data_IF_820841163583
#
_entry.id   IF_820841163583
#
_cell.length_a   1.000
_cell.length_b   1.000
_cell.length_c   1.000
_cell.angle_alpha   90.00
_cell.angle_beta   90.00
_cell.angle_gamma   90.00
#
_symmetry.space_group_name_H-M   'P 1'
#
loop_
_entity.id
_entity.type
_entity.pdbx_description
1 polymer ?
#
# COMPACT_ATOMS: atom_id res chain seq x y z
N UNK A 1 -28.67 2.11 36.87
CA UNK A 1 -28.08 0.86 36.24
C UNK A 1 -28.28 0.96 34.93
N UNK A 2 -28.47 1.95 33.89
CA UNK A 2 -28.47 1.60 32.49
C UNK A 2 -27.80 1.01 31.76
N UNK A 3 -27.69 -0.10 31.39
CA UNK A 3 -27.22 -1.28 30.41
C UNK A 3 -28.02 -0.98 28.99
N UNK A 4 -27.37 0.18 28.80
CA UNK A 4 -27.88 0.55 27.14
C UNK A 4 -27.68 -0.50 26.54
N UNK A 5 -29.10 -0.86 25.65
CA UNK A 5 -28.54 -2.42 24.94
C UNK A 5 -27.50 -2.06 23.95
N UNK A 6 -26.22 -2.31 23.63
CA UNK A 6 -25.29 -2.04 23.29
C UNK A 6 -25.30 -3.51 22.14
N UNK A 7 -26.49 -2.66 20.85
CA UNK A 7 -26.62 -3.08 20.23
C UNK A 7 -25.82 -4.21 19.05
N UNK A 8 -26.44 -5.91 19.73
CA UNK A 8 -24.75 -7.20 19.74
C UNK A 8 -24.48 -6.78 18.49
N UNK A 9 -25.13 -6.92 17.34
CA UNK A 9 -24.67 -7.26 16.18
C UNK A 9 -23.96 -5.94 15.48
N UNK A 10 -23.92 -5.04 15.85
CA UNK A 10 -22.93 -3.46 15.05
C UNK A 10 -21.63 -2.85 15.67
N UNK A 11 -21.05 -2.50 14.28
CA UNK A 11 -19.46 -2.27 14.66
C UNK A 11 -19.79 -1.40 16.08
N UNK A 12 -18.52 -1.08 16.75
CA UNK A 12 -17.95 -0.08 17.32
C UNK A 12 -18.11 1.40 17.02
N UNK A 13 -18.96 1.81 17.39
CA UNK A 13 -19.19 3.16 17.15
C UNK A 13 -17.28 4.42 16.15
N UNK A 14 -16.56 4.00 16.89
CA UNK A 14 -15.20 4.43 16.66
C UNK A 14 -14.78 3.68 15.60
N UNK A 15 -15.21 2.32 15.01
CA UNK A 15 -15.04 2.51 12.87
C UNK A 15 -14.86 3.28 12.31
N UNK A 16 -16.59 4.05 12.32
CA UNK A 16 -17.04 4.78 11.67
C UNK A 16 -15.90 6.26 11.54
N UNK A 17 -15.67 6.95 12.50
CA UNK A 17 -14.64 7.70 12.93
C UNK A 17 -13.27 7.40 12.34
N UNK A 18 -13.06 6.01 12.83
CA UNK A 18 -11.24 5.94 12.05
C UNK A 18 -11.82 5.59 10.57
N UNK A 19 -12.93 4.97 9.86
CA UNK A 19 -12.59 4.46 8.61
C UNK A 19 -12.78 6.08 8.19
N UNK A 20 -13.47 6.93 8.36
CA UNK A 20 -13.84 8.46 7.55
C UNK A 20 -12.27 9.24 7.45
N UNK A 21 -11.70 9.00 8.80
CA UNK A 21 -10.50 9.51 8.87
C UNK A 21 -9.23 8.83 8.35
N UNK A 22 -8.89 7.80 8.11
CA UNK A 22 -8.16 7.11 7.13
C UNK A 22 -8.57 7.46 5.72
N UNK A 23 -9.81 7.11 5.14
CA UNK A 23 -10.21 7.28 3.93
C UNK A 23 -9.62 8.65 3.25
N UNK A 24 -9.70 9.78 3.95
CA UNK A 24 -9.43 11.29 4.09
C UNK A 24 -7.55 11.43 4.46
N UNK A 25 -7.10 11.13 4.78
CA UNK A 25 -5.46 10.78 4.95
C UNK A 25 -5.29 10.28 3.90
N UNK A 26 -5.79 8.67 3.55
CA UNK A 26 -5.41 7.80 1.87
C UNK A 26 -5.67 8.98 0.77
N UNK A 27 -6.88 9.22 0.88
CA UNK A 27 -7.06 10.72 -0.18
C UNK A 27 -5.93 11.48 -0.34
N UNK A 28 -5.20 12.25 0.51
CA UNK A 28 -4.32 13.09 0.58
C UNK A 28 -3.29 11.95 0.09
N UNK A 29 -2.98 10.95 0.34
CA UNK A 29 -1.67 10.39 0.30
C UNK A 29 -1.36 10.17 -1.02
N UNK A 30 -2.64 9.52 -1.83
CA UNK A 30 -2.88 8.88 -3.15
C UNK A 30 -2.74 10.06 -4.02
N UNK A 31 -3.41 11.11 -3.46
CA UNK A 31 -3.77 12.18 -4.44
C UNK A 31 -2.42 12.80 -4.71
N UNK A 32 -1.53 13.36 -3.94
CA UNK A 32 -0.38 13.91 -3.51
C UNK A 32 0.38 13.07 -4.45
N UNK A 33 0.48 11.40 -4.43
CA UNK A 33 1.50 10.61 -5.07
C UNK A 33 1.25 10.55 -6.53
N UNK A 34 -0.06 10.99 -7.09
CA UNK A 34 -0.35 10.65 -8.29
C UNK A 34 0.41 12.06 -9.28
N UNK A 35 0.45 13.20 -8.37
CA UNK A 35 0.92 14.28 -8.80
C UNK A 35 2.52 14.16 -9.29
N UNK A 36 2.65 13.58 -8.21
CA UNK A 36 4.58 13.62 -7.27
C UNK A 36 5.33 13.65 -7.70
N UNK A 37 5.56 12.65 -9.36
CA UNK A 37 6.61 12.25 -10.38
C UNK A 37 6.68 13.47 -11.42
N UNK A 38 5.38 13.65 -12.04
CA UNK A 38 4.69 14.45 -12.53
C UNK A 38 5.22 16.22 -12.35
N UNK A 39 5.16 16.24 -11.13
CA UNK A 39 5.48 17.83 -10.82
C UNK A 39 7.03 18.09 -11.04
N UNK A 40 7.89 16.70 -10.30
CA UNK A 40 9.16 16.73 -10.17
C UNK A 40 9.70 17.03 -12.09
N UNK A 41 9.47 16.04 -12.79
CA UNK A 41 9.59 16.76 -14.32
C UNK A 41 9.26 18.05 -14.88
N UNK A 42 7.89 18.23 -14.48
CA UNK A 42 7.52 19.19 -15.77
C UNK A 42 7.47 20.82 -15.04
N UNK A 43 7.41 20.75 -13.45
CA UNK A 43 7.83 22.02 -12.59
C UNK A 43 9.52 22.16 -11.97
N UNK A 44 9.90 21.04 -11.97
CA UNK A 44 11.43 21.25 -11.28
C UNK A 44 12.51 21.15 -12.18
N UNK A 45 12.00 20.38 -13.05
CA UNK A 45 13.30 19.99 -14.69
C UNK A 45 13.72 18.98 -14.16
N UNK A 46 13.35 18.28 -13.26
CA UNK A 46 14.52 17.37 -12.70
C UNK A 46 14.46 15.75 -13.89
N UNK A 47 16.03 15.30 -14.02
CA UNK A 47 15.39 14.17 -14.92
C UNK A 47 14.71 12.81 -14.43
N UNK A 48 14.61 11.92 -15.14
CA UNK A 48 13.65 11.16 -14.90
C UNK A 48 13.96 10.03 -14.24
N UNK A 49 15.29 9.96 -14.07
CA UNK A 49 16.14 8.80 -13.23
C UNK A 49 16.11 9.97 -11.89
N UNK A 50 16.13 11.07 -11.82
CA UNK A 50 16.05 11.74 -10.32
C UNK A 50 14.72 11.95 -9.69
N UNK A 51 13.64 11.85 -10.53
CA UNK A 51 12.29 12.21 -10.29
C UNK A 51 12.09 10.98 -9.56
N UNK A 52 12.40 9.76 -10.45
CA UNK A 52 11.61 8.15 -10.25
C UNK A 52 12.35 8.06 -8.63
N UNK A 53 13.73 8.25 -8.55
CA UNK A 53 14.60 8.03 -7.41
C UNK A 53 13.96 8.46 -6.03
N UNK A 54 13.80 9.80 -6.54
CA UNK A 54 12.96 10.99 -5.07
C UNK A 54 11.40 10.63 -4.93
N UNK A 55 10.94 9.94 -6.00
CA UNK A 55 9.61 9.13 -6.09
C UNK A 55 9.56 7.84 -4.82
N UNK A 56 10.73 7.23 -5.50
CA UNK A 56 11.23 5.72 -4.62
C UNK A 56 11.63 5.73 -3.66
N UNK A 57 12.18 6.56 -3.15
CA UNK A 57 12.66 7.00 -1.57
C UNK A 57 11.64 7.48 -0.51
N UNK A 58 11.15 8.51 -1.51
CA UNK A 58 9.65 8.96 -0.45
C UNK A 58 8.82 7.93 -0.15
N UNK A 59 8.40 6.95 -0.78
CA UNK A 59 7.36 5.94 -1.09
C UNK A 59 8.00 4.89 0.16
N UNK A 60 9.29 4.47 -0.50
CA UNK A 60 9.87 3.79 0.45
C UNK A 60 10.11 4.46 1.94
N UNK A 61 10.59 5.26 2.34
CA UNK A 61 10.47 5.41 3.58
C UNK A 61 9.00 5.40 4.06
N UNK A 62 7.70 6.06 3.81
CA UNK A 62 7.12 5.60 3.88
C UNK A 62 6.14 4.33 4.49
N UNK A 63 7.05 3.64 4.37
CA UNK A 63 6.68 2.19 4.81
C UNK A 63 7.90 1.71 5.77
N UNK A 64 8.82 2.53 5.83
CA UNK A 64 9.86 2.22 6.89
C UNK A 64 9.86 3.31 8.02
N UNK A 65 9.03 4.34 8.16
CA UNK A 65 9.01 5.03 9.17
C UNK A 65 7.74 4.48 10.30
N UNK A 66 7.00 4.02 9.30
CA UNK A 66 6.07 3.81 10.78
C UNK A 66 6.23 2.65 11.77
N UNK A 67 7.39 1.20 11.79
CA UNK A 67 8.14 0.84 12.28
C UNK A 67 8.93 1.36 13.70
N UNK A 68 9.24 2.75 13.38
CA UNK A 68 9.65 3.72 14.12
C UNK A 68 8.63 4.58 15.11
N UNK A 69 8.34 4.79 14.24
CA UNK A 69 6.79 6.28 14.53
C UNK A 69 5.44 4.92 15.55
N UNK A 70 5.70 3.55 15.26
CA UNK A 70 5.17 2.70 16.02
C UNK A 70 5.54 2.25 17.50
N UNK A 71 6.90 2.29 17.23
CA UNK A 71 7.26 1.81 18.18
C UNK A 71 7.19 2.73 19.73
N UNK A 72 7.45 4.59 18.86
CA UNK A 72 7.47 5.38 20.18
C UNK A 72 5.98 5.17 20.31
N UNK A 73 4.84 5.57 19.67
CA UNK A 73 3.78 5.08 20.18
C UNK A 73 3.73 4.72 21.27
N UNK A 74 4.04 2.96 21.30
CA UNK A 74 3.27 1.84 22.26
C UNK A 74 4.22 2.39 23.42
N UNK A 75 5.61 3.01 23.72
CA UNK A 75 6.29 3.19 24.84
C UNK A 75 6.36 4.07 25.33
N UNK A 76 6.39 5.46 24.66
CA UNK A 76 6.33 6.36 24.95
C UNK A 76 5.53 7.74 24.85
N UNK A 77 4.76 8.20 23.44
CA UNK A 77 4.14 8.77 23.33
C UNK A 77 2.39 8.61 23.63
N UNK A 78 2.33 7.46 23.40
CA UNK A 78 0.80 7.00 23.76
C UNK A 78 0.18 7.07 21.86
N UNK A 79 -1.13 6.30 21.97
CA UNK A 79 -1.69 6.64 20.50
C UNK A 79 -2.21 7.44 19.92
N UNK A 80 -3.11 8.60 20.99
CA UNK A 80 -4.21 9.46 20.44
C UNK A 80 -2.82 10.63 20.12
N UNK A 81 -1.73 11.46 21.40
CA UNK A 81 -0.77 12.04 21.12
C UNK A 81 0.04 11.70 19.65
N UNK A 82 0.66 10.43 19.01
CA UNK A 82 0.79 10.05 17.98
C UNK A 82 0.50 10.12 16.70
N UNK A 83 -1.08 9.64 16.72
CA UNK A 83 -1.91 10.08 15.61
C UNK A 83 -2.08 11.41 15.70
N UNK A 84 -2.43 12.51 16.49
CA UNK A 84 -2.72 13.51 16.04
C UNK A 84 -1.51 14.30 15.98
N UNK A 85 -0.04 14.28 16.16
CA UNK A 85 1.26 14.81 15.75
C UNK A 85 1.25 14.19 14.25
N UNK A 86 0.91 12.84 13.81
CA UNK A 86 1.04 12.31 12.82
C UNK A 86 0.41 13.00 11.84
N UNK A 87 -0.81 13.11 12.09
CA UNK A 87 -1.96 14.01 10.92
C UNK A 87 -1.69 15.59 10.97
N UNK A 88 -0.93 16.52 11.75
CA UNK A 88 -0.84 17.57 11.63
C UNK A 88 0.55 17.94 10.90
N UNK A 89 1.58 17.09 11.27
CA UNK A 89 2.54 16.78 10.74
C UNK A 89 2.46 16.36 8.98
N UNK A 90 1.71 15.45 8.23
CA UNK A 90 0.91 15.31 7.41
C UNK A 90 0.25 16.62 6.50
N UNK A 91 -0.98 17.10 6.91
CA UNK A 91 -1.42 18.39 6.73
C UNK A 91 0.10 19.81 6.42
N UNK A 92 0.82 19.80 7.53
CA UNK A 92 1.80 21.07 7.01
C UNK A 92 2.59 20.28 5.71
N UNK A 93 2.94 19.16 5.90
CA UNK A 93 3.51 18.48 5.09
C UNK A 93 3.04 18.88 2.87
N UNK A 94 1.87 18.64 3.26
CA UNK A 94 0.76 18.42 2.10
C UNK A 94 0.89 20.74 1.98
N UNK A 95 0.61 21.02 2.95
CA UNK A 95 0.41 22.49 2.89
C UNK A 95 2.20 23.32 2.17
N UNK A 96 3.09 23.02 2.81
CA UNK A 96 3.98 23.34 2.19
C UNK A 96 4.58 22.92 0.71
N UNK A 97 4.12 21.99 -0.02
CA UNK A 97 4.18 21.42 -1.05
C UNK A 97 3.31 22.39 -2.29
N UNK A 98 1.85 23.05 -1.40
CA UNK A 98 1.57 23.88 -2.48
C UNK A 98 2.58 25.28 -2.40
N UNK A 99 3.20 25.24 -1.82
CA UNK A 99 4.00 26.83 -2.15
C UNK A 99 4.74 26.51 -3.61
N UNK A 100 5.07 25.29 -4.19
CA UNK A 100 6.14 25.07 -5.40
C UNK A 100 7.11 25.63 -5.61
N UNK A 101 7.92 25.29 -4.23
CA UNK A 101 9.72 26.04 -4.28
C UNK A 101 10.71 25.03 -3.61
N UNK A 102 11.27 24.36 -3.87
CA UNK A 102 12.23 23.47 -3.77
C UNK A 102 12.61 23.43 -2.15
N UNK A 103 13.20 24.34 -1.70
CA UNK A 103 13.04 24.12 0.11
C UNK A 103 11.62 23.38 0.40
N UNK A 104 10.59 24.05 0.39
CA UNK A 104 9.45 23.73 0.95
C UNK A 104 8.78 22.33 -0.20
N UNK A 105 9.16 22.55 -0.97
CA UNK A 105 9.05 21.18 -1.54
C UNK A 105 9.62 19.65 -0.95
N UNK A 106 10.98 19.81 -0.38
CA UNK A 106 11.58 18.76 0.23
C UNK A 106 11.40 18.85 1.71
N UNK A 107 10.97 20.17 2.24
CA UNK A 107 10.56 20.32 3.97
C UNK A 107 9.15 19.38 3.84
N UNK A 108 8.12 19.69 2.79
CA UNK A 108 6.99 18.74 2.93
C UNK A 108 6.66 17.19 2.93
N UNK A 109 7.95 16.79 1.92
CA UNK A 109 8.32 15.47 1.84
C UNK A 109 8.67 15.04 3.43
N UNK A 110 9.76 15.28 3.78
CA UNK A 110 9.86 15.01 5.06
C UNK A 110 8.89 14.83 6.49
N UNK A 111 8.04 16.32 6.37
CA UNK A 111 6.73 16.34 7.17
C UNK A 111 5.59 15.46 6.79
N UNK A 112 5.94 14.33 5.68
CA UNK A 112 4.97 13.51 5.32
C UNK A 112 5.45 12.15 5.62
N UNK A 113 6.69 12.18 5.39
CA UNK A 113 7.55 10.74 5.71
C UNK A 113 7.74 10.37 7.38
N UNK A 114 7.53 11.60 8.29
CA UNK A 114 7.43 11.62 9.63
C UNK A 114 5.77 11.58 10.31
N UNK A 115 5.15 12.10 9.34
CA UNK A 115 3.97 12.18 9.63
C UNK A 115 2.87 10.95 9.58
N UNK A 116 3.25 10.30 8.12
CA UNK A 116 2.80 9.12 7.93
C UNK A 116 3.05 8.03 9.23
N UNK A 117 4.65 8.32 9.34
CA UNK A 117 5.62 7.21 10.64
C UNK A 117 4.90 6.80 11.60
N UNK A 118 4.28 8.11 12.04
CA UNK A 118 3.21 8.07 13.71
C UNK A 118 1.73 7.74 13.11
N UNK A 119 1.27 7.84 12.40
CA UNK A 119 -0.18 8.32 12.01
C UNK A 119 -0.72 6.51 11.72
N UNK A 120 -0.38 6.02 10.89
CA UNK A 120 -0.41 4.37 9.82
C UNK A 120 -0.11 3.37 10.98
N UNK A 121 0.64 3.20 11.71
CA UNK A 121 0.19 2.21 12.85
C UNK A 121 -0.17 2.57 13.92
N UNK A 122 -0.58 3.38 14.52
CA UNK A 122 -1.02 3.64 15.70
C UNK A 122 -2.65 3.89 15.06
N UNK A 123 -3.30 4.60 13.94
CA UNK A 123 -5.03 4.63 14.11
C UNK A 123 -5.08 2.83 13.66
N UNK A 124 -4.35 1.96 13.16
CA UNK A 124 -4.53 0.58 12.97
C UNK A 124 -4.47 -0.29 14.22
N UNK A 125 -3.45 0.39 15.38
CA UNK A 125 -3.71 -0.26 16.63
C UNK A 125 -4.43 0.08 17.07
N UNK A 126 -5.20 1.06 17.53
CA UNK A 126 -6.36 1.35 17.96
C UNK A 126 -7.77 0.92 17.17
N UNK A 127 -8.04 1.00 15.88
CA UNK A 127 -8.76 0.20 15.38
C UNK A 127 -8.56 -1.51 16.28
N UNK A 128 -7.87 -2.44 16.43
CA UNK A 128 -7.68 -3.46 16.81
C UNK A 128 -7.99 -3.26 18.17
N UNK A 129 -7.76 -2.55 18.95
CA UNK A 129 -7.91 -1.95 20.61
C UNK A 129 -9.77 -2.07 20.77
N UNK A 130 -10.36 -1.06 19.66
CA UNK A 130 -11.70 -0.88 19.78
C UNK A 130 -12.44 -2.17 20.15
N UNK A 131 -12.34 -3.23 19.07
CA UNK A 131 -12.99 -4.18 19.59
C UNK A 131 -12.77 -5.27 20.52
N UNK A 132 -11.43 -5.03 21.39
CA UNK A 132 -11.05 -5.60 22.36
C UNK A 132 -11.76 -5.28 23.65
N UNK A 133 -11.88 -3.83 23.68
CA UNK A 133 -12.30 -3.22 24.61
C UNK A 133 -13.95 -3.13 24.86
N UNK A 134 -14.28 -2.76 23.76
CA UNK A 134 -16.16 -2.84 23.31
C UNK A 134 -16.61 -4.81 23.62
N UNK A 135 -15.64 -5.36 23.96
CA UNK A 135 -16.08 -7.20 23.95
C UNK A 135 -16.19 -7.47 22.22
N UNK A 136 -16.18 -7.07 21.24
CA UNK A 136 -16.92 -7.30 20.36
C UNK A 136 -15.84 -7.84 19.29
N UNK A 137 -14.67 -9.02 19.63
CA UNK A 137 -13.72 -9.51 18.87
C UNK A 137 -13.92 -10.43 17.21
N UNK A 138 -14.92 -10.72 17.53
CA UNK A 138 -15.65 -11.81 16.89
C UNK A 138 -16.03 -10.91 15.62
N UNK A 139 -15.97 -9.64 15.67
CA UNK A 139 -16.46 -8.88 14.12
C UNK A 139 -15.27 -7.84 13.93
N UNK A 140 -14.25 -8.40 14.42
CA UNK A 140 -12.87 -7.33 13.89
C UNK A 140 -11.99 -7.87 12.42
N UNK A 141 -12.28 -8.83 12.56
CA UNK A 141 -11.76 -9.10 10.63
C UNK A 141 -12.75 -8.60 9.66
N UNK A 142 -14.18 -8.28 9.93
CA UNK A 142 -15.13 -7.73 8.83
C UNK A 142 -14.87 -6.60 9.41
N UNK A 143 -14.58 -5.67 10.37
CA UNK A 143 -13.98 -4.52 10.76
C UNK A 143 -12.77 -3.72 9.93
N UNK A 144 -12.14 -4.81 10.21
CA UNK A 144 -10.51 -4.71 9.19
C UNK A 144 -11.18 -4.30 7.74
N UNK A 145 -12.02 -5.17 7.12
CA UNK A 145 -12.15 -4.82 5.51
C UNK A 145 -13.08 -3.87 5.29
N UNK A 146 -13.86 -3.87 6.18
CA UNK A 146 -14.44 -2.20 6.28
C UNK A 146 -13.70 -1.04 6.41
N UNK A 147 -12.02 -1.38 7.34
CA UNK A 147 -11.33 -0.04 6.81
C UNK A 147 -10.64 -0.19 5.48
N UNK A 148 -10.36 -1.62 5.22
CA UNK A 148 -9.60 -1.31 4.28
C UNK A 148 -10.19 -0.92 2.89
N UNK A 149 -11.90 -1.26 2.90
CA UNK A 149 -12.45 -0.27 1.77
C UNK A 149 -12.43 1.16 1.61
N UNK A 150 -11.80 1.77 2.98
CA UNK A 150 -12.09 2.97 3.08
C UNK A 150 -10.74 3.70 2.35
N UNK A 151 -9.44 2.61 2.86
CA UNK A 151 -8.44 3.21 2.36
C UNK A 151 -8.53 3.07 0.44
N UNK A 152 -9.21 2.03 0.00
CA UNK A 152 -9.12 2.09 -1.48
C UNK A 152 -10.25 3.07 -1.89
N UNK A 153 -11.12 3.28 -1.23
CA UNK A 153 -11.93 4.33 -1.21
C UNK A 153 -11.55 5.88 -1.61
N UNK A 154 -10.35 6.12 -0.56
CA UNK A 154 -9.56 7.04 -0.39
C UNK A 154 -8.41 7.13 -2.03
N UNK A 155 -7.68 6.08 -2.09
CA UNK A 155 -6.73 5.61 -3.29
C UNK A 155 -7.74 6.05 -5.15
N UNK A 156 -8.67 6.14 -4.56
CA UNK A 156 -9.94 5.72 -5.70
C UNK A 156 -9.89 7.40 -6.09
N UNK A 157 -10.38 8.68 -5.05
CA UNK A 157 -11.17 9.79 -5.04
C UNK A 157 -10.08 10.84 -4.92
N UNK A 158 -8.78 10.42 -4.66
CA UNK A 158 -7.41 11.02 -4.32
C UNK A 158 -7.26 11.58 -5.76
N UNK A 159 -6.66 10.83 -6.28
CA UNK A 159 -6.07 10.79 -7.81
C UNK A 159 -7.41 11.95 -8.25
N UNK A 160 -8.45 11.66 -8.57
CA UNK A 160 -9.41 12.06 -9.04
C UNK A 160 -9.14 13.93 -8.80
N UNK A 161 -9.59 13.81 -7.56
CA UNK A 161 -9.78 15.38 -7.44
C UNK A 161 -8.36 16.23 -7.11
N UNK A 162 -7.31 15.83 -6.59
CA UNK A 162 -5.82 16.17 -6.89
C UNK A 162 -5.64 16.14 -7.95
N UNK A 163 -5.94 15.37 -8.80
CA UNK A 163 -5.49 15.72 -10.38
C UNK A 163 -6.02 16.64 -11.41
N UNK A 164 -7.43 17.12 -10.97
CA UNK A 164 -8.55 17.81 -11.57
C UNK A 164 -7.86 19.33 -10.78
N UNK A 165 -7.68 19.02 -9.94
CA UNK A 165 -8.05 20.86 -9.47
C UNK A 165 -5.98 21.26 -10.07
N UNK A 166 -5.17 20.27 -10.16
CA UNK A 166 -4.13 20.77 -10.39
C UNK A 166 -4.00 21.15 -12.02
N UNK A 167 -4.44 20.13 -12.98
CA UNK A 167 -4.95 20.38 -14.45
C UNK A 167 -5.36 22.09 -14.32
N UNK A 168 -7.03 21.92 -13.66
CA UNK A 168 -7.38 22.80 -13.93
C UNK A 168 -6.98 24.90 -13.42
N UNK A 169 -6.43 24.61 -11.91
CA UNK A 169 -5.93 25.73 -11.66
C UNK A 169 -4.61 26.11 -10.95
N UNK A 170 -3.82 24.81 -11.04
CA UNK A 170 -2.53 24.64 -10.71
C UNK A 170 -1.67 23.68 -9.83
N UNK A 171 -0.95 23.28 -10.04
CA UNK A 171 -0.62 22.33 -9.12
C UNK A 171 -0.14 22.70 -7.67
N UNK A 172 0.06 23.95 -7.56
CA UNK A 172 -0.43 23.87 -5.91
C UNK A 172 -1.69 24.22 -5.32
N UNK A 173 -2.51 24.22 -5.99
CA UNK A 173 -4.19 23.98 -6.22
C UNK A 173 -4.42 22.44 -5.84
N UNK A 174 -3.60 21.75 -6.94
CA UNK A 174 -3.63 19.84 -6.76
C UNK A 174 -2.99 19.29 -5.19
N UNK A 175 -1.96 19.71 -4.85
CA UNK A 175 -1.28 19.45 -3.33
C UNK A 175 -2.04 20.37 -2.13
N UNK A 176 -2.94 21.16 -2.22
CA UNK A 176 -3.94 22.17 -1.01
C UNK A 176 -5.17 21.29 -0.89
N UNK A 177 -5.48 20.64 -1.98
CA UNK A 177 -6.31 19.66 -1.82
C UNK A 177 -6.19 18.52 -1.47
N UNK A 178 -5.17 17.90 -0.79
CA UNK A 178 -3.99 16.80 -0.07
C UNK A 178 -4.30 17.56 1.01
N UNK A 179 -3.70 18.52 1.35
CA UNK A 179 -3.56 19.48 2.49
C UNK A 179 -5.20 19.52 3.32
N UNK A 180 -6.13 19.45 2.60
CA UNK A 180 -7.92 19.97 3.05
C UNK A 180 -7.99 18.06 3.25
N UNK A 181 -7.85 17.46 2.51
CA UNK A 181 -8.09 16.20 2.77
C UNK A 181 -7.24 15.62 4.56
N UNK A 182 -6.22 16.25 4.91
CA UNK A 182 -5.66 15.58 6.36
C UNK A 182 -6.48 16.42 7.05
N UNK A 183 -7.03 17.76 6.77
CA UNK A 183 -7.50 18.72 7.85
C UNK A 183 -8.59 18.01 8.33
N UNK A 184 -9.79 17.66 7.51
CA UNK A 184 -10.95 16.85 7.15
C UNK A 184 -10.83 16.02 8.25
N UNK A 185 -9.88 15.15 7.75
CA UNK A 185 -9.87 14.00 8.48
C UNK A 185 -9.00 13.65 10.30
N UNK A 186 -8.83 15.22 10.56
CA UNK A 186 -8.20 15.70 11.96
C UNK A 186 -9.36 15.90 12.52
N UNK A 187 -10.03 16.81 11.66
CA UNK A 187 -11.40 17.73 12.37
C UNK A 187 -12.71 16.39 12.44
N UNK A 188 -12.70 15.32 11.78
CA UNK A 188 -13.61 14.20 11.94
C UNK A 188 -13.09 13.57 13.29
N UNK A 189 -11.90 13.07 13.03
CA UNK A 189 -10.90 12.57 14.98
C UNK A 189 -11.38 13.35 15.92
N UNK A 190 -11.05 14.35 16.17
CA UNK A 190 -11.43 15.69 16.94
C UNK A 190 -13.08 15.99 17.43
N UNK A 191 -14.15 15.72 16.75
CA UNK A 191 -15.38 15.73 16.64
C UNK A 191 -15.92 14.75 17.37
N UNK A 192 -14.57 13.18 16.89
CA UNK A 192 -15.17 11.79 16.98
C UNK A 192 -15.03 10.94 18.29
N UNK A 193 -13.54 11.97 18.61
CA UNK A 193 -12.88 11.55 19.98
C UNK A 193 -13.54 10.96 21.22
N UNK A 194 -14.99 11.29 20.92
CA UNK A 194 -15.68 10.87 22.33
C UNK A 194 -16.29 9.51 22.15
N UNK A 195 -16.52 8.87 20.97
CA UNK A 195 -17.25 7.93 20.18
C UNK A 195 -16.07 6.26 20.76
N UNK A 196 -15.02 6.88 21.51
CA UNK A 196 -14.24 5.90 21.91
C UNK A 196 -14.07 5.75 23.17
N UNK A 197 -13.72 4.35 23.13
CA UNK A 197 -13.28 4.18 25.14
C UNK A 197 -12.00 4.41 25.74
N UNK A 198 -12.08 4.96 26.63
CA UNK A 198 -10.77 6.07 27.00
C UNK A 198 -9.69 5.01 27.03
N UNK A 199 -9.75 3.48 27.47
CA UNK A 199 -8.20 3.01 27.43
C UNK A 199 -7.36 2.51 26.30
N UNK A 200 -8.51 3.50 24.94
CA UNK A 200 -7.81 2.74 23.80
C UNK A 200 -7.06 3.19 22.83
N UNK A 201 -7.10 4.69 23.19
CA UNK A 201 -5.04 5.31 23.28
C UNK A 201 -4.16 5.57 24.25
N UNK A 202 -4.44 4.76 25.27
CA UNK A 202 -3.41 4.63 26.58
C UNK A 202 -1.68 4.14 25.59
N UNK A 203 -1.06 4.44 26.27
CA UNK A 203 0.70 3.76 25.01
C UNK A 203 0.05 2.10 25.87
N UNK A 204 0.54 1.16 25.05
CA UNK A 204 0.56 -0.51 25.49
C UNK A 204 1.23 -0.23 26.80
N UNK A 205 0.12 -1.10 27.62
CA UNK A 205 0.96 -1.27 28.93
C UNK A 205 2.62 -1.85 28.52
N UNK A 206 3.59 -1.04 30.06
CA UNK A 206 4.73 -1.20 29.47
C UNK A 206 5.28 -2.25 29.45
N UNK A 207 5.06 -3.59 28.77
CA UNK A 207 5.38 -4.66 28.51
C UNK A 207 6.52 -4.67 29.10
N UNK A 208 6.69 -5.08 30.76
CA UNK A 208 7.99 -5.34 31.13
C UNK A 208 8.52 -6.67 30.03
N UNK A 209 9.97 -6.73 29.20
CA UNK A 209 10.13 -7.66 28.56
C UNK A 209 10.61 -7.96 29.69
N UNK A 210 10.10 -9.39 28.88
CA UNK A 210 10.39 -10.70 30.23
C UNK A 210 11.50 -10.59 30.87
N UNK A 211 12.35 -9.80 31.74
CA UNK A 211 13.11 -9.58 32.23
C UNK A 211 13.76 -11.45 32.26
N UNK A 212 14.69 -11.61 31.42
CA UNK A 212 14.97 -13.26 31.92
C UNK A 212 14.31 -14.63 30.90
N UNK A 213 13.76 -14.39 30.43
CA UNK A 213 13.66 -15.50 29.41
C UNK A 213 14.59 -15.65 28.14
N UNK A 214 15.48 -16.19 28.41
CA UNK A 214 16.90 -16.95 27.93
C UNK A 214 16.15 -17.09 26.23
N UNK A 215 16.38 -16.78 25.28
CA UNK A 215 16.06 -16.92 23.88
C UNK A 215 16.69 -18.58 23.94
N UNK A 216 15.29 -19.39 23.83
CA UNK A 216 15.84 -20.56 23.80
C UNK A 216 16.51 -21.02 22.34
N UNK A 217 17.61 -21.71 21.70
CA UNK A 217 17.45 -21.83 20.29
C UNK A 217 16.46 -22.57 19.96
N UNK A 218 16.39 -21.72 18.59
CA UNK A 218 15.43 -21.87 17.76
C UNK A 218 15.32 -23.25 17.46
N UNK A 219 14.21 -23.72 17.29
CA UNK A 219 14.27 -25.51 16.52
C UNK A 219 13.84 -25.39 15.30
N UNK A 220 14.59 -26.79 14.68
CA UNK A 220 14.71 -26.79 13.47
C UNK A 220 13.57 -26.09 12.62
N UNK A 221 12.13 -26.64 13.08
CA UNK A 221 10.88 -26.34 12.63
C UNK A 221 10.85 -24.98 12.19
N UNK A 222 11.26 -24.15 13.89
CA UNK A 222 10.88 -22.75 13.82
C UNK A 222 12.38 -22.09 12.49
N UNK A 223 12.94 -22.47 12.63
CA UNK A 223 14.37 -22.05 11.89
C UNK A 223 13.55 -22.21 10.44
N UNK A 224 12.88 -23.79 9.54
CA UNK A 224 12.65 -23.15 8.35
C UNK A 224 11.52 -22.67 8.24
N UNK A 225 10.39 -22.57 9.32
CA UNK A 225 9.24 -21.36 8.83
C UNK A 225 9.65 -19.88 8.99
N UNK A 226 10.66 -19.45 9.83
CA UNK A 226 11.34 -18.42 9.45
C UNK A 226 12.15 -17.90 8.07
N UNK A 227 12.97 -19.71 7.61
CA UNK A 227 13.38 -19.49 6.44
C UNK A 227 12.29 -18.93 5.36
N UNK A 228 10.95 -19.89 5.14
CA UNK A 228 10.36 -19.50 4.30
C UNK A 228 9.51 -17.92 4.47
N UNK A 229 9.55 -17.36 5.25
CA UNK A 229 9.35 -15.65 5.63
C UNK A 229 10.09 -15.49 5.00
N UNK A 230 11.44 -14.85 4.87
CA UNK A 230 12.24 -14.36 4.24
C UNK A 230 12.34 -14.72 3.14
N UNK A 231 12.35 -16.12 2.37
CA UNK A 231 11.98 -16.29 1.24
C UNK A 231 11.02 -15.37 0.56
N UNK A 232 10.04 -15.45 0.74
CA UNK A 232 8.84 -15.03 0.16
C UNK A 232 8.81 -13.73 0.65
N UNK A 233 9.47 -12.79 1.66
CA UNK A 233 9.81 -11.38 1.58
C UNK A 233 10.49 -11.10 0.14
N UNK A 234 11.46 -12.29 -0.36
CA UNK A 234 12.34 -11.49 -1.40
C UNK A 234 11.61 -11.64 -2.40
N UNK A 235 10.26 -12.40 -2.34
CA UNK A 235 9.86 -12.45 -3.69
C UNK A 235 8.98 -10.68 -3.92
N UNK A 236 8.27 -10.91 -2.60
CA UNK A 236 7.73 -9.80 -2.27
C UNK A 236 8.00 -8.62 -2.56
N UNK A 237 9.37 -8.50 -2.20
CA UNK A 237 10.27 -7.42 -2.61
C UNK A 237 10.50 -7.17 -4.60
N UNK A 238 10.65 -8.09 -5.27
CA UNK A 238 10.44 -8.30 -6.71
C UNK A 238 8.86 -8.00 -7.45
N UNK A 239 7.87 -8.20 -6.63
CA UNK A 239 6.55 -8.17 -6.43
C UNK A 239 6.37 -6.17 -6.83
N UNK A 240 6.64 -6.06 -5.61
CA UNK A 240 6.32 -4.84 -5.27
C UNK A 240 7.49 -3.28 -6.16
N UNK A 241 8.61 -3.92 -6.43
CA UNK A 241 9.51 -3.28 -7.47
C UNK A 241 8.51 -3.77 -8.76
N UNK A 242 8.02 -3.99 -9.32
CA UNK A 242 6.81 -4.12 -10.41
C UNK A 242 5.62 -3.15 -10.65
N UNK A 243 4.90 -3.84 -9.28
CA UNK A 243 3.64 -3.11 -8.94
C UNK A 243 3.83 -1.74 -9.06
N UNK A 244 4.62 -0.83 -7.97
CA UNK A 244 4.88 0.37 -7.94
C UNK A 244 5.94 1.01 -9.08
N UNK A 245 5.64 0.36 -10.12
CA UNK A 245 5.84 1.33 -11.61
C UNK A 245 4.85 1.83 -11.84
N UNK A 246 3.37 1.68 -11.58
CA UNK A 246 1.99 2.36 -12.36
C UNK A 246 2.04 3.96 -11.73
N UNK A 247 2.43 3.93 -10.60
CA UNK A 247 2.89 5.58 -9.96
C UNK A 247 4.48 5.95 -10.04
N UNK A 248 5.17 5.59 -10.91
CA UNK A 248 6.49 6.22 -11.14
C UNK A 248 6.69 6.25 -12.70
N UNK A 249 7.16 5.14 -13.09
CA UNK A 249 7.69 5.47 -14.83
C UNK A 249 6.14 5.52 -15.52
N UNK A 250 5.04 4.12 -15.26
CA UNK A 250 3.98 4.35 -15.63
C UNK A 250 3.35 5.64 -15.72
N UNK A 251 3.16 6.74 -14.47
CA UNK A 251 3.12 8.15 -14.42
C UNK A 251 3.79 9.03 -15.94
N UNK A 252 4.51 8.59 -15.71
CA UNK A 252 5.35 9.61 -17.16
C UNK A 252 5.03 9.23 -18.29
N UNK A 253 4.81 7.73 -18.22
CA UNK A 253 4.73 7.02 -19.66
C UNK A 253 3.62 7.44 -20.17
N UNK A 254 2.34 7.26 -19.28
CA UNK A 254 1.12 7.67 -19.49
C UNK A 254 0.64 9.07 -20.25
N UNK A 255 1.64 9.89 -19.56
CA UNK A 255 1.56 11.16 -19.70
C UNK A 255 2.10 11.84 -21.02
N UNK A 256 3.29 11.13 -21.62
CA UNK A 256 4.03 11.53 -22.63
C UNK A 256 3.77 10.30 -23.86
N UNK A 257 3.68 9.09 -23.77
CA UNK A 257 3.26 8.21 -24.87
C UNK A 257 2.05 7.89 -24.95
N UNK A 258 0.93 7.78 -24.38
CA UNK A 258 -0.22 7.43 -24.22
C UNK A 258 -1.60 8.48 -24.87
N UNK A 259 -2.12 7.60 -25.66
CA UNK A 259 -3.47 8.68 -25.59
C UNK A 259 -4.48 8.69 -24.60
N UNK A 260 -4.60 9.69 -24.57
CA UNK A 260 -5.22 10.50 -23.23
C UNK A 260 -6.78 11.00 -23.55
N UNK A 261 -6.93 11.33 -25.00
CA UNK A 261 -8.17 11.06 -25.00
C UNK A 261 -9.29 10.30 -25.59
N UNK A 262 -10.54 10.67 -24.93
CA UNK A 262 -11.32 9.71 -24.68
C UNK A 262 -12.86 10.18 -25.23
N UNK A 263 -13.36 10.20 -26.51
CA UNK A 263 -14.32 11.05 -26.89
C UNK A 263 -14.27 12.69 -26.84
N UNK A 264 -13.13 12.88 -26.61
CA UNK A 264 -12.86 14.71 -27.25
C UNK A 264 -12.21 15.24 -26.03
N UNK A 265 -12.49 14.27 -24.77
CA UNK A 265 -11.72 15.11 -23.35
C UNK A 265 -10.45 13.97 -23.31
N UNK A 266 -9.27 15.13 -23.18
CA UNK A 266 -7.81 14.94 -22.46
C UNK A 266 -8.46 14.22 -20.50
N UNK A 267 -8.21 13.18 -20.71
CA UNK A 267 -7.99 12.72 -19.24
C UNK A 267 -6.47 13.14 -18.30
N UNK A 268 -6.96 13.52 -17.07
CA UNK A 268 -5.55 13.74 -16.72
C UNK A 268 -4.87 12.34 -16.52
N UNK A 269 -3.39 12.78 -16.18
CA UNK A 269 -2.88 11.71 -16.16
C UNK A 269 -2.29 11.14 -15.02
N UNK A 270 -2.35 12.22 -13.71
CA UNK A 270 -3.46 11.29 -12.33
C UNK A 270 -4.42 10.65 -12.32
N UNK A 271 -5.73 10.74 -12.83
CA UNK A 271 -6.77 9.85 -12.90
C UNK A 271 -6.80 8.31 -13.07
N UNK A 272 -5.46 7.93 -14.05
CA UNK A 272 -5.22 6.42 -14.26
C UNK A 272 -4.71 5.75 -12.96
N UNK A 273 -4.15 6.40 -12.12
CA UNK A 273 -4.14 6.28 -10.78
C UNK A 273 -4.53 5.69 -10.15
N UNK A 274 -6.28 6.12 -10.12
CA UNK A 274 -7.30 5.86 -9.34
C UNK A 274 -7.79 4.56 -9.76
N UNK A 275 -7.83 4.02 -11.32
CA UNK A 275 -7.99 2.60 -11.25
C UNK A 275 -7.69 1.55 -10.59
N UNK A 276 -6.63 1.31 -9.85
CA UNK A 276 -6.11 0.46 -9.22
C UNK A 276 -7.04 -0.35 -7.75
N UNK A 277 -7.28 1.04 -7.31
CA UNK A 277 -7.83 0.95 -5.49
C UNK A 277 -9.41 0.59 -6.44
N UNK A 278 -10.00 1.28 -7.77
CA UNK A 278 -11.14 1.25 -8.17
C UNK A 278 -11.30 -0.30 -8.36
N UNK A 279 -10.74 -0.90 -9.54
CA UNK A 279 -10.74 -2.49 -9.54
C UNK A 279 -10.35 -3.18 -8.19
N UNK A 280 -9.69 -2.77 -7.18
CA UNK A 280 -9.28 -3.70 -6.05
C UNK A 280 -11.18 -3.63 -5.36
N UNK A 281 -11.90 -2.44 -5.27
CA UNK A 281 -13.01 -2.42 -4.91
C UNK A 281 -14.42 -3.24 -5.56
N UNK A 282 -14.03 -3.43 -6.75
CA UNK A 282 -14.80 -3.81 -7.48
C UNK A 282 -14.36 -5.79 -7.46
N UNK A 283 -13.17 -6.24 -8.02
CA UNK A 283 -12.70 -7.29 -8.15
C UNK A 283 -12.55 -7.81 -6.48
N UNK A 284 -12.02 -7.65 -5.79
CA UNK A 284 -11.89 -7.91 -4.42
C UNK A 284 -13.11 -8.94 -3.84
N UNK A 285 -14.45 -8.53 -3.66
CA UNK A 285 -15.72 -9.68 -3.46
C UNK A 285 -15.67 -10.80 -4.17
N UNK A 286 -15.52 -10.41 -6.27
CA UNK A 286 -15.10 -11.39 -6.87
C UNK A 286 -14.14 -12.25 -6.51
N UNK A 287 -12.81 -12.32 -6.50
CA UNK A 287 -11.77 -13.13 -5.84
C UNK A 287 -12.25 -13.66 -4.70
N UNK A 288 -12.39 -13.03 -4.11
CA UNK A 288 -12.99 -13.91 -2.45
C UNK A 288 -14.28 -14.94 -2.75
N UNK A 289 -14.88 -14.27 -3.36
CA UNK A 289 -15.98 -15.47 -3.74
C UNK A 289 -15.68 -17.27 -4.71
N UNK A 290 -14.64 -16.32 -5.88
CA UNK A 290 -13.82 -17.02 -6.45
C UNK A 290 -13.22 -18.24 -6.21
N UNK A 291 -12.24 -17.82 -4.83
CA UNK A 291 -11.59 -18.72 -3.64
C UNK A 291 -13.00 -19.56 -2.83
N UNK A 292 -13.75 -19.21 -2.18
CA UNK A 292 -14.81 -20.08 -1.59
C UNK A 292 -15.53 -21.04 -2.56
N UNK A 293 -15.80 -20.57 -3.82
CA UNK A 293 -16.04 -21.63 -4.40
C UNK A 293 -15.55 -22.63 -4.59
N UNK A 294 -14.42 -22.59 -5.18
CA UNK A 294 -12.81 -23.80 -5.30
C UNK A 294 -12.65 -24.13 -4.31
N UNK A 295 -12.93 -23.64 -2.79
CA UNK A 295 -13.02 -24.31 -1.63
C UNK A 295 -14.30 -25.14 -0.96
N UNK A 296 -15.36 -25.09 -1.80
CA UNK A 296 -16.57 -25.82 -2.14
C UNK A 296 -16.11 -26.92 -2.57
N UNK A 297 -15.23 -27.55 -3.72
CA UNK A 297 -14.60 -28.67 -4.51
C UNK A 297 -13.32 -28.76 -3.87
N UNK A 298 -13.16 -28.75 -2.79
CA UNK A 298 -11.73 -29.56 -2.21
C UNK A 298 -10.33 -29.16 -2.80
N UNK A 299 -10.72 -27.92 -3.69
CA UNK A 299 -9.33 -27.15 -3.94
C UNK A 299 -8.97 -26.28 -3.63
N UNK A 300 -8.63 -26.24 -2.48
CA UNK A 300 -7.54 -24.88 -1.88
C UNK A 300 -6.12 -25.01 -2.38
N UNK A 301 -5.65 -23.68 -2.92
CA UNK A 301 -4.40 -23.68 -3.33
C UNK A 301 -3.65 -23.27 -2.01
N UNK A 302 -2.08 -23.67 -2.32
CA UNK A 302 -1.61 -23.33 -1.11
C UNK A 302 -0.92 -21.61 -1.53
N UNK A 303 -0.31 -20.66 -0.14
CA UNK A 303 -0.09 -19.89 -0.64
C UNK A 303 1.01 -19.77 -1.57
N UNK A 304 1.97 -20.86 -1.83
CA UNK A 304 3.06 -20.26 -3.15
C UNK A 304 2.26 -20.69 -4.24
N UNK A 305 1.49 -21.52 -4.78
CA UNK A 305 0.76 -21.92 -5.60
C UNK A 305 -0.70 -20.32 -6.05
N UNK A 306 -0.97 -19.64 -4.73
CA UNK A 306 -1.40 -18.62 -5.06
C UNK A 306 -0.43 -17.46 -5.30
N UNK A 307 0.97 -17.51 -4.88
CA UNK A 307 2.17 -16.18 -5.10
C UNK A 307 2.16 -16.30 -6.86
N UNK A 308 2.12 -17.75 -7.01
CA UNK A 308 3.12 -17.78 -8.10
C UNK A 308 2.32 -17.54 -9.03
N UNK A 309 0.61 -17.79 -9.35
CA UNK A 309 -0.32 -17.13 -10.17
C UNK A 309 -0.63 -15.89 -9.84
N UNK A 310 -0.37 -15.04 -8.88
CA UNK A 310 -0.24 -13.99 -8.80
C UNK A 310 0.92 -13.27 -9.23
N UNK A 311 2.03 -13.32 -9.63
CA UNK A 311 3.10 -13.55 -10.07
C UNK A 311 2.86 -13.87 -12.08
N UNK A 312 2.29 -14.71 -12.21
CA UNK A 312 2.03 -14.86 -13.60
C UNK A 312 1.24 -13.95 -14.62
N UNK A 313 0.13 -13.59 -13.82
CA UNK A 313 -0.69 -12.77 -14.18
C UNK A 313 -0.26 -11.12 -14.30
N UNK A 314 1.06 -10.92 -13.10
CA UNK A 314 1.47 -9.89 -13.44
C UNK A 314 2.51 -9.62 -14.36
N UNK A 315 3.42 -10.56 -14.82
CA UNK A 315 4.18 -11.01 -15.88
C UNK A 315 3.20 -10.99 -17.20
N UNK A 316 2.12 -11.23 -17.07
CA UNK A 316 1.03 -11.19 -17.87
C UNK A 316 0.78 -9.90 -18.68
N UNK A 317 0.26 -9.08 -17.67
CA UNK A 317 0.44 -7.28 -17.83
C UNK A 317 1.16 -6.60 -18.25
N UNK A 318 3.11 -6.94 -18.08
CA UNK A 318 3.79 -6.26 -18.41
C UNK A 318 4.33 -6.96 -20.12
N UNK A 319 4.26 -7.95 -19.92
CA UNK A 319 3.73 -8.95 -21.03
C UNK A 319 2.96 -8.00 -22.33
N UNK A 320 2.13 -8.02 -22.20
CA UNK A 320 0.96 -7.22 -22.70
C UNK A 320 1.56 -5.91 -23.38
N UNK A 321 2.16 -4.81 -22.22
CA UNK A 321 3.20 -3.47 -22.43
C UNK A 321 4.64 -3.77 -23.40
N UNK A 322 4.75 -5.09 -23.48
CA UNK A 322 6.35 -5.12 -24.01
C UNK A 322 5.64 -5.51 -25.52
N UNK A 323 4.62 -6.22 -25.88
CA UNK A 323 4.42 -6.53 -27.17
C UNK A 323 3.27 -4.91 -28.11
N UNK A 324 2.79 -4.42 -27.04
CA UNK A 324 2.48 -3.44 -27.78
C UNK A 324 3.67 -1.88 -28.15
N UNK A 325 4.68 -2.25 -27.26
CA UNK A 325 5.68 -1.20 -27.60
C UNK A 325 6.73 -1.47 -28.55
N UNK A 326 6.33 -3.01 -29.39
CA UNK A 326 7.88 -3.53 -30.04
C UNK A 326 7.79 -2.72 -31.13
N UNK A 327 6.51 -1.84 -31.52
CA UNK A 327 6.74 -1.12 -33.15
C UNK A 327 6.45 0.13 -32.44
N UNK A 328 6.62 0.43 -31.26
CA UNK A 328 6.78 1.73 -31.31
C UNK A 328 7.34 3.03 -32.11
N UNK A 329 6.92 4.08 -32.57
CA UNK A 329 7.78 5.00 -33.08
C UNK A 329 7.47 6.49 -32.44
N UNK A 330 8.49 7.35 -32.16
CA UNK A 330 8.91 8.58 -31.77
C UNK A 330 7.13 9.62 -32.33
N UNK A 331 6.65 10.01 -31.64
CA UNK A 331 5.12 10.62 -32.35
C UNK A 331 3.90 10.01 -32.07
N UNK A 332 3.78 8.32 -32.32
CA UNK A 332 3.07 8.16 -32.20
C UNK A 332 2.28 7.74 -30.45
N UNK A 333 1.06 7.76 -30.11
CA UNK A 333 0.70 7.55 -28.93
C UNK A 333 -0.42 6.32 -28.92
N UNK A 334 0.31 5.50 -27.88
CA UNK A 334 -0.50 4.48 -27.52
C UNK A 334 -2.07 4.45 -27.13
N UNK A 335 -2.52 3.36 -27.65
CA UNK A 335 -4.21 3.73 -26.78
C UNK A 335 -4.09 3.36 -25.33
N UNK A 336 -4.97 3.77 -24.54
CA UNK A 336 -4.53 3.87 -22.87
C UNK A 336 -5.78 2.53 -22.72
N UNK A 337 -6.26 1.85 -23.79
CA UNK A 337 -7.03 0.54 -23.59
C UNK A 337 -5.74 -0.57 -23.00
N UNK A 338 -4.55 -0.62 -23.39
CA UNK A 338 -3.64 -1.60 -23.32
C UNK A 338 -2.87 -1.37 -21.56
N UNK A 339 -2.85 0.15 -20.96
CA UNK A 339 -2.65 0.11 -20.03
C UNK A 339 -3.86 -0.40 -18.77
N UNK A 340 -5.34 -0.03 -19.43
CA UNK A 340 -6.49 -0.40 -18.50
C UNK A 340 -5.93 -1.89 -18.37
N UNK A 341 -6.31 -2.58 -19.76
CA UNK A 341 -5.80 -4.38 -19.14
C UNK A 341 -4.31 -4.56 -18.69
N UNK A 342 -3.22 -3.82 -18.75
CA UNK A 342 -2.20 -3.86 -17.68
C UNK A 342 -2.68 -3.56 -16.05
N UNK A 343 -3.25 -2.80 -16.07
CA UNK A 343 -3.64 -2.18 -14.25
C UNK A 343 -4.35 -3.28 -14.01
N UNK A 344 -5.73 -3.93 -14.97
CA UNK A 344 -6.28 -5.37 -14.41
C UNK A 344 -5.31 -6.18 -14.14
N UNK A 345 -4.08 -6.70 -14.87
CA UNK A 345 -3.68 -7.87 -14.85
C UNK A 345 -3.15 -7.35 -13.21
N UNK A 346 -2.03 -6.09 -12.83
CA UNK A 346 -1.67 -6.05 -11.73
C UNK A 346 -2.05 -6.15 -10.63
N UNK A 347 -3.27 -5.60 -10.90
CA UNK A 347 -4.74 -5.46 -9.78
C UNK A 347 -5.11 -6.72 -8.84
N UNK A 348 -5.28 -7.81 -10.22
CA UNK A 348 -5.80 -8.92 -9.86
C UNK A 348 -4.57 -9.63 -9.38
N UNK A 349 -3.29 -9.36 -9.99
CA UNK A 349 -1.76 -10.18 -9.24
C UNK A 349 -1.81 -9.42 -7.65
N UNK A 350 -2.15 -8.81 -7.73
CA UNK A 350 -2.09 -8.05 -5.88
C UNK A 350 -2.88 -8.76 -5.58
N UNK A 351 -4.71 -8.93 -5.38
CA UNK A 351 -5.59 -9.74 -5.05
C UNK A 351 -4.87 -11.14 -4.47
N UNK A 352 -4.23 -11.89 -5.61
CA UNK A 352 -3.76 -13.07 -5.20
C UNK A 352 -2.55 -13.41 -3.98
N UNK A 353 -1.35 -12.11 -3.91
CA UNK A 353 -0.40 -12.43 -3.33
C UNK A 353 -0.24 -11.60 -1.92
N UNK A 354 -1.13 -10.54 -2.21
CA UNK A 354 -1.44 -9.44 -0.75
C UNK A 354 -1.64 -10.22 0.26
N UNK A 355 -3.22 -11.11 0.56
CA UNK A 355 -3.83 -11.67 1.63
C UNK A 355 -3.10 -12.64 2.16
N UNK A 356 -2.39 -13.43 1.28
CA UNK A 356 -1.86 -14.38 1.52
C UNK A 356 -0.75 -14.33 2.17
N UNK A 357 -0.28 -13.23 1.99
CA UNK A 357 1.36 -12.96 2.37
C UNK A 357 1.26 -12.45 4.07
N UNK A 358 0.27 -11.55 4.37
CA UNK A 358 0.18 -11.32 5.73
C UNK A 358 -0.14 -12.63 6.66
N UNK A 359 -0.94 -13.77 6.43
CA UNK A 359 -1.79 -14.92 6.69
C UNK A 359 -0.45 -15.33 7.08
N UNK A 360 0.50 -15.49 6.20
CA UNK A 360 2.00 -16.62 6.10
C UNK A 360 3.11 -15.79 6.93
N UNK A 361 2.97 -14.68 7.42
CA UNK A 361 3.89 -14.16 8.23
C UNK A 361 3.14 -14.51 9.75
N UNK A 362 2.20 -14.16 9.65
CA UNK A 362 1.34 -14.46 11.13
C UNK A 362 0.92 -15.89 11.55
N UNK A 363 1.11 -16.76 10.96
CA UNK A 363 0.84 -17.80 11.19
C UNK A 363 2.06 -18.71 11.27
N UNK A 364 3.51 -18.36 10.48
CA UNK A 364 4.65 -18.96 10.46
C UNK A 364 5.69 -18.28 11.76
N UNK A 365 5.56 -17.26 11.72
CA UNK A 365 6.47 -16.51 13.21
C UNK A 365 5.81 -17.00 14.58
N UNK A 366 7.30 -17.58 15.17
CA UNK A 366 6.93 -17.38 16.48
C UNK A 366 6.28 -16.87 17.70
N UNK A 367 5.53 -17.17 18.13
CA UNK A 367 4.89 -16.19 19.46
C UNK A 367 5.65 -15.23 19.87
N UNK A 368 7.18 -15.50 20.00
CA UNK A 368 7.86 -14.14 20.74
C UNK A 368 8.50 -13.61 19.57
N UNK A 369 8.39 -13.59 18.39
CA UNK A 369 8.99 -12.76 16.81
C UNK A 369 8.07 -12.11 16.13
N UNK A 370 6.46 -12.30 16.11
CA UNK A 370 5.32 -11.98 15.38
C UNK A 370 5.70 -10.47 15.13
N UNK A 371 6.12 -9.97 16.22
CA UNK A 371 6.05 -8.34 15.81
C UNK A 371 7.37 -7.92 14.85
N UNK A 372 8.43 -8.57 15.48
CA UNK A 372 9.38 -8.39 14.84
C UNK A 372 9.58 -9.11 13.49
N UNK A 373 9.16 -10.02 12.74
CA UNK A 373 8.60 -10.87 11.22
C UNK A 373 7.73 -10.13 10.42
N UNK A 374 6.70 -9.38 11.26
CA UNK A 374 5.78 -8.28 10.56
C UNK A 374 6.32 -6.98 10.12
N UNK A 375 7.23 -6.97 10.91
CA UNK A 375 8.67 -5.47 10.70
C UNK A 375 8.89 -6.18 9.31
N UNK A 376 9.77 -7.41 9.35
CA UNK A 376 10.56 -7.80 8.30
C UNK A 376 9.95 -7.96 7.04
N UNK A 377 8.16 -8.46 7.20
CA UNK A 377 7.47 -8.31 6.03
C UNK A 377 7.49 -6.75 5.46
N UNK A 378 6.79 -5.90 6.36
CA UNK A 378 7.11 -4.48 5.65
C UNK A 378 8.42 -3.97 5.06
N UNK A 379 9.98 -4.32 5.58
CA UNK A 379 10.47 -4.25 4.84
C UNK A 379 10.50 -4.60 3.66
N UNK A 380 10.17 -5.56 2.93
CA UNK A 380 9.59 -5.65 1.38
C UNK A 380 8.93 -4.39 0.57
N UNK A 381 8.12 -3.92 1.19
CA UNK A 381 7.77 -2.72 0.49
C UNK A 381 8.48 -1.76 0.91
N UNK A 382 9.22 -1.16 1.67
CA UNK A 382 10.40 -0.60 1.69
C UNK A 382 11.21 -0.45 0.67
N UNK A 383 12.26 -1.84 0.02
CA UNK A 383 13.03 -2.25 -0.38
C UNK A 383 12.67 -2.20 -1.77
N UNK A 384 11.09 -2.69 -2.29
CA UNK A 384 10.47 -2.67 -3.41
C UNK A 384 10.07 -1.37 -4.11
N UNK A 385 9.76 -0.19 -3.08
CA UNK A 385 9.54 0.87 -3.54
C UNK A 385 10.85 1.42 -4.09
N UNK A 386 11.72 1.31 -3.15
CA UNK A 386 13.35 1.85 -3.57
C UNK A 386 13.86 1.31 -5.10
N UNK A 387 13.79 -0.49 -5.15
CA UNK A 387 13.93 -0.30 -6.43
C UNK A 387 12.88 -0.47 -7.75
N UNK A 388 11.94 0.00 -6.69
CA UNK A 388 11.03 0.36 -8.54
C UNK A 388 11.10 2.08 -8.67
N UNK A 389 12.00 2.36 -7.92
CA UNK A 389 12.07 4.63 -8.52
C UNK A 389 13.39 3.88 -9.05
N UNK A 390 14.37 3.22 -8.52
CA UNK A 390 15.52 3.06 -9.45
C UNK A 390 15.47 2.38 -10.94
N UNK A 391 14.39 1.35 -10.86
CA UNK A 391 14.46 0.32 -12.20
C UNK A 391 13.88 1.66 -13.29
N UNK A 392 12.56 2.17 -12.42
CA UNK A 392 12.05 3.15 -13.06
C UNK A 392 13.23 4.03 -14.10
N UNK A 393 14.35 4.42 -13.62
CA UNK A 393 15.11 5.70 -14.27
C UNK A 393 15.81 4.74 -15.21
N UNK A 394 15.46 3.25 -15.51
CA UNK A 394 16.32 2.85 -17.11
C UNK A 394 15.13 2.88 -17.75
N UNK A 395 13.92 3.47 -18.31
CA UNK A 395 12.72 3.84 -18.93
C UNK A 395 14.03 4.89 -20.09
N UNK A 396 13.59 4.29 -21.32
CA UNK A 396 14.14 5.19 -22.37
C UNK A 396 13.01 4.75 -23.51
N UNK A 397 13.16 5.85 -24.56
CA UNK A 397 11.68 5.79 -25.26
C UNK A 397 12.26 5.17 -26.70
N UNK A 398 13.72 4.77 -26.55
CA UNK A 398 14.34 3.67 -27.67
C UNK A 398 13.97 2.37 -27.31
N UNK A 399 13.87 1.83 -25.95
CA UNK A 399 13.93 0.71 -25.31
C UNK A 399 12.60 0.47 -24.70
N UNK A 400 11.30 1.25 -24.58
CA UNK A 400 10.34 0.41 -23.97
C UNK A 400 10.18 -1.38 -24.05
N UNK A 401 10.38 -1.63 -25.33
CA UNK A 401 9.96 -3.54 -25.03
C UNK A 401 11.02 -4.02 -24.35
N UNK A 402 12.33 -3.81 -24.51
CA UNK A 402 13.21 -3.78 -23.06
C UNK A 402 12.57 -3.76 -21.41
N UNK A 403 12.50 -2.11 -21.64
CA UNK A 403 11.75 -1.78 -20.13
C UNK A 403 10.76 -2.56 -19.56
N UNK A 404 10.20 -2.61 -20.11
CA UNK A 404 8.44 -3.60 -19.83
C UNK A 404 8.29 -5.06 -19.74
N UNK A 405 9.75 -5.40 -21.16
CA UNK A 405 9.97 -6.78 -20.81
C UNK A 405 10.78 -7.55 -19.89
N UNK A 406 11.91 -6.70 -19.07
CA UNK A 406 12.67 -6.80 -17.81
C UNK A 406 11.18 -6.98 -16.58
N UNK A 407 10.67 -6.41 -16.22
CA UNK A 407 9.48 -6.82 -15.43
C UNK A 407 8.61 -7.96 -15.64
N UNK A 408 8.08 -8.68 -17.09
CA UNK A 408 7.72 -9.66 -17.38
C UNK A 408 8.69 -10.86 -17.24
N UNK A 409 9.79 -10.59 -17.15
CA UNK A 409 10.72 -11.70 -17.26
C UNK A 409 11.07 -12.10 -15.47
N UNK A 410 11.51 -11.04 -15.07
CA UNK A 410 11.58 -10.95 -13.21
C UNK A 410 9.51 -11.35 -12.77
N UNK A 411 8.75 -11.20 -13.34
CA UNK A 411 7.72 -11.69 -12.69
C UNK A 411 7.37 -12.84 -13.08
N UNK A 412 7.54 -13.32 -14.26
CA UNK A 412 7.46 -15.08 -14.97
C UNK A 412 8.59 -15.68 -14.16
N UNK A 413 10.11 -15.66 -13.92
CA UNK A 413 10.88 -16.10 -13.63
C UNK A 413 10.47 -16.46 -12.25
N UNK A 414 10.02 -15.60 -10.86
CA UNK A 414 9.40 -15.26 -10.10
C UNK A 414 8.52 -16.45 -9.33
N UNK A 415 7.36 -16.61 -10.83
CA UNK A 415 6.18 -17.52 -10.52
C UNK A 415 6.41 -18.62 -10.50
N UNK A 416 7.72 -18.72 -11.64
CA UNK A 416 8.15 -20.14 -11.87
C UNK A 416 8.80 -20.66 -11.30
N UNK A 417 9.52 -19.99 -10.34
CA UNK A 417 10.58 -20.69 -8.79
C UNK A 417 9.51 -20.88 -7.31
N UNK A 418 8.26 -20.19 -7.72
CA UNK A 418 7.94 -20.15 -6.35
C UNK A 418 6.45 -21.13 -6.91
N UNK A 419 6.29 -21.43 -7.82
CA UNK A 419 5.85 -22.50 -8.47
C UNK A 419 6.39 -24.14 -8.26
N UNK A 420 7.43 -24.25 -8.91
CA UNK A 420 8.39 -25.20 -8.86
C UNK A 420 8.92 -25.75 -7.44
N UNK A 421 9.35 -25.02 -6.77
CA UNK A 421 9.61 -25.17 -5.41
C UNK A 421 8.07 -24.99 -4.53
N UNK A 422 6.95 -25.21 -4.72
CA UNK A 422 6.02 -25.29 -3.41
C UNK A 422 5.76 -25.93 -2.56
N UNK A 423 6.07 -27.64 -3.19
CA UNK A 423 6.18 -29.06 -2.23
C UNK A 423 7.28 -28.66 -1.56
N UNK A 424 8.39 -27.57 -1.39
CA UNK A 424 9.64 -27.96 -0.65
C UNK A 424 8.80 -26.79 0.19
N UNK A 425 8.62 -25.52 -0.21
CA UNK A 425 8.07 -24.66 0.63
C UNK A 425 6.95 -25.10 1.92
N UNK A 426 5.88 -26.34 1.28
CA UNK A 426 5.36 -26.15 2.03
C UNK A 426 5.50 -27.23 3.05
N UNK A 427 6.36 -27.94 2.91
CA UNK A 427 7.15 -28.65 3.49
C UNK A 427 7.84 -28.00 4.72
N UNK A 428 8.48 -26.86 4.04
CA UNK A 428 8.62 -26.16 5.53
C UNK A 428 8.05 -25.65 6.34
N UNK A 429 6.92 -25.40 5.75
CA UNK A 429 5.63 -24.62 6.30
C UNK A 429 5.03 -25.58 8.03
N UNK A 430 5.03 -26.64 7.53
CA UNK A 430 4.75 -27.62 8.34
C UNK A 430 3.42 -27.81 8.74
N UNK A 431 2.64 -27.83 7.45
CA UNK A 431 1.45 -27.99 7.68
C UNK A 431 -0.04 -26.16 8.05
N UNK A 432 1.17 -25.35 8.16
CA UNK A 432 0.29 -24.29 8.85
C UNK A 432 -0.53 -23.60 8.08
N UNK A 433 -0.45 -23.81 6.74
CA UNK A 433 -0.83 -23.51 5.46
C UNK A 433 -2.11 -24.15 4.87
N UNK A 434 -2.42 -25.50 6.11
CA UNK A 434 -3.46 -26.28 4.78
C UNK A 434 -4.52 -25.82 5.55
#
# INVERSE_FOLDING_TARGET
MDVQNKDVNSHPKGLTVLFFTETWERFSFYGMRALLVLFLTKVFHFSDVDANRIYGIYTGLVYLTPLIGGYLADRYLGFKKSIFLGATLMMFGHLSLAFETKPFFFLGLGLLILGVGFFKPTIATVLGRIYEEDNKTKMKDSGFTIFYMGINLGGFLGPLFCGYFSESWGWGYGFGVAAFGVLFGILILLLGQKQFPERVFDPGKKNHIAEGKKHSTLKKEEKQKLAVIFIFTLFVIIFWASFEQIGSSMNLFIDRHVNRNWFGYDIPTPFFQSLNPLLILIFAPIIASFWTALAKNNWKPDTSTRFAYGFFILAFGFLVLTLVTLDFRPGHKISAVWLLLMVVCITVGELFTSPGGLALVTKLSPKQLGGFMMGVWFLSSFFGNILAGELAGLMKTDRFPTFFGMFAILAFVGGMILYITRKKLQTWMHGADQ
#
